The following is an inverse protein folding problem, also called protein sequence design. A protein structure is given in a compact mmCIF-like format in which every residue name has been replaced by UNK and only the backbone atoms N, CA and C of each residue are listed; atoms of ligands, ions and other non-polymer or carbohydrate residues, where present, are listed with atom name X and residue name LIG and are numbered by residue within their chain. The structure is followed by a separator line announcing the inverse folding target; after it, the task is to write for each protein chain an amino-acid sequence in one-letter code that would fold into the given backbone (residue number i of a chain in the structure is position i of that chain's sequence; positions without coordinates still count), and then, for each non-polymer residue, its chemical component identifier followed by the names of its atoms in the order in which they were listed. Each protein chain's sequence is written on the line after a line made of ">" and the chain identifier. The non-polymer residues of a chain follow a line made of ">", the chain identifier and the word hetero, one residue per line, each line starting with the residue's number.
data_IF_289675731853
#
_entry.id   IF_289675731853
#
_cell.length_a   1.000
_cell.length_b   1.000
_cell.length_c   1.000
_cell.angle_alpha   90.00
_cell.angle_beta   90.00
_cell.angle_gamma   90.00
#
_symmetry.space_group_name_H-M   'P 1'
#
loop_
_entity.id
_entity.type
_entity.pdbx_description
1 polymer ?
#
# COMPACT_ATOMS: atom_id res chain seq x y z
N UNK A 1 -33.10 -6.50 2.73
CA UNK A 1 -31.59 -6.12 2.59
C UNK A 1 -30.50 -6.34 3.70
N UNK A 2 -30.51 -7.60 3.59
CA UNK A 2 -28.86 -7.70 3.90
C UNK A 2 -27.60 -8.00 3.21
N UNK A 3 -27.35 -7.17 3.28
CA UNK A 3 -25.86 -6.48 2.53
C UNK A 3 -24.60 -7.28 3.29
N UNK A 4 -23.56 -8.28 2.53
CA UNK A 4 -22.83 -9.32 3.23
C UNK A 4 -21.84 -7.88 4.08
N UNK A 5 -22.21 -6.82 3.63
CA UNK A 5 -20.65 -5.94 4.06
C UNK A 5 -21.31 -5.31 5.68
N UNK A 6 -22.65 -5.67 6.32
CA UNK A 6 -22.29 -5.14 7.91
C UNK A 6 -21.43 -6.21 8.99
N UNK A 7 -20.27 -5.23 9.29
CA UNK A 7 -19.22 -6.03 9.49
C UNK A 7 -18.14 -6.16 9.15
N UNK A 8 -17.90 -5.87 7.94
CA UNK A 8 -16.70 -6.04 7.24
C UNK A 8 -16.28 -4.57 7.10
N UNK A 9 -15.35 -4.13 6.96
CA UNK A 9 -14.55 -2.80 6.57
C UNK A 9 -14.65 -2.71 5.14
N UNK A 10 -14.33 -1.72 4.47
CA UNK A 10 -14.47 -1.46 3.74
C UNK A 10 -13.45 -2.57 2.52
N UNK A 11 -13.90 -3.15 1.10
CA UNK A 11 -12.86 -4.26 0.82
C UNK A 11 -11.65 -3.12 -0.16
N UNK A 12 -10.57 -3.13 -0.11
CA UNK A 12 -9.37 -2.78 -0.82
C UNK A 12 -8.68 -3.76 -1.95
N UNK A 13 -8.18 -3.28 -2.96
CA UNK A 13 -7.39 -4.31 -4.06
C UNK A 13 -5.82 -3.30 -3.38
N UNK A 14 -5.02 -4.48 -3.64
CA UNK A 14 -3.23 -4.04 -2.91
C UNK A 14 -3.12 -4.69 -4.41
N UNK A 15 -1.53 -4.00 -4.93
CA UNK A 15 -0.73 -4.82 -5.62
C UNK A 15 0.37 -5.00 -5.07
N UNK A 16 1.08 -6.72 -4.96
CA UNK A 16 2.50 -6.57 -4.68
C UNK A 16 3.86 -6.19 -5.60
N UNK A 17 4.54 -5.53 -5.62
CA UNK A 17 5.40 -5.39 -7.10
C UNK A 17 6.60 -5.77 -6.63
N UNK A 18 6.97 -6.91 -7.74
CA UNK A 18 8.57 -7.21 -7.56
C UNK A 18 9.39 -6.76 -8.19
N UNK A 19 10.11 -5.96 -7.70
CA UNK A 19 11.15 -4.81 -8.57
C UNK A 19 12.41 -5.35 -8.77
N UNK A 20 13.02 -5.54 -9.77
CA UNK A 20 14.73 -6.08 -9.96
C UNK A 20 15.29 -4.95 -9.61
N UNK A 21 15.21 -4.19 -8.63
CA UNK A 21 15.90 -3.04 -7.65
C UNK A 21 15.59 -3.59 -6.39
N UNK A 22 16.98 -4.17 -6.08
CA UNK A 22 16.38 -5.05 -4.24
C UNK A 22 16.71 -3.79 -3.42
N UNK A 23 17.75 -2.61 -3.58
CA UNK A 23 17.62 -1.89 -2.88
C UNK A 23 16.25 -1.38 -2.49
N UNK A 24 15.47 -1.01 -3.34
CA UNK A 24 14.23 -0.24 -2.75
C UNK A 24 12.99 -1.50 -2.15
N UNK A 25 12.60 -0.84 -0.90
CA UNK A 25 11.56 -1.82 -0.24
C UNK A 25 11.98 -2.78 0.32
N UNK A 26 11.97 -4.20 0.82
CA UNK A 26 12.43 -5.23 1.04
C UNK A 26 13.04 -6.06 0.04
N UNK A 27 14.13 -5.89 -0.27
CA UNK A 27 14.93 -6.41 -1.11
C UNK A 27 14.06 -6.68 -2.70
N UNK A 28 13.79 -5.58 -2.85
CA UNK A 28 13.49 -5.18 -4.20
C UNK A 28 11.37 -5.33 -3.70
N UNK A 29 10.87 -5.76 -2.89
CA UNK A 29 9.56 -6.24 -2.51
C UNK A 29 9.33 -4.76 -1.98
N UNK A 30 7.58 -4.01 -2.99
CA UNK A 30 7.10 -3.32 -2.43
C UNK A 30 5.63 -3.54 -2.41
N UNK A 31 4.94 -3.20 -1.48
CA UNK A 31 3.29 -3.36 -1.36
C UNK A 31 2.87 -1.58 -2.07
N UNK A 32 2.04 -1.85 -2.60
CA UNK A 32 1.19 -0.55 -3.29
C UNK A 32 -0.69 -0.42 -3.27
N UNK A 33 -1.05 0.55 -2.61
CA UNK A 33 -2.72 0.52 -2.49
C UNK A 33 -3.09 2.02 -2.28
N UNK A 34 -4.78 2.02 -2.44
CA UNK A 34 -5.47 1.54 -3.32
C UNK A 34 -4.83 1.53 -4.81
N UNK A 35 -5.31 0.77 -5.17
CA UNK A 35 -4.82 0.61 -6.92
C UNK A 35 -5.93 0.46 -7.70
N UNK A 36 -6.98 0.36 -7.19
CA UNK A 36 -8.61 -0.52 -8.12
C UNK A 36 -10.12 -0.59 -7.53
N UNK A 37 -9.76 0.08 -6.33
CA UNK A 37 -11.07 0.21 -5.54
C UNK A 37 -11.68 1.22 -5.58
N UNK A 38 -10.81 2.52 -4.79
CA UNK A 38 -11.64 3.68 -4.39
C UNK A 38 -11.55 4.75 -5.06
N UNK A 39 -11.99 5.53 -6.38
CA UNK A 39 -11.12 6.00 -6.75
C UNK A 39 -10.98 7.67 -6.19
N UNK A 40 -11.72 8.00 -5.37
CA UNK A 40 -11.38 9.78 -4.66
C UNK A 40 -11.36 9.22 -3.12
N UNK A 41 -10.85 8.81 -2.83
CA UNK A 41 -10.69 8.32 -1.01
C UNK A 41 -10.44 9.69 -0.45
N UNK A 42 -11.66 9.92 0.74
CA UNK A 42 -11.45 10.93 2.05
C UNK A 42 -10.21 10.45 2.58
N UNK A 43 -9.96 11.76 3.55
CA UNK A 43 -8.62 11.13 4.67
C UNK A 43 -9.03 10.27 5.64
N UNK A 44 -10.10 9.91 6.13
CA UNK A 44 -10.73 8.40 6.89
C UNK A 44 -10.43 7.08 5.87
N UNK A 45 -11.13 7.05 4.95
CA UNK A 45 -10.60 6.22 3.98
C UNK A 45 -8.99 5.82 3.60
N UNK A 46 -8.90 6.79 3.56
CA UNK A 46 -7.13 7.07 3.44
C UNK A 46 -6.56 6.38 4.20
N UNK A 47 -6.64 6.54 5.25
CA UNK A 47 -6.35 6.20 7.02
C UNK A 47 -6.48 4.24 6.84
N UNK A 48 -7.41 4.18 6.73
CA UNK A 48 -8.12 2.80 6.66
C UNK A 48 -6.67 1.90 5.85
N UNK A 49 -6.90 2.42 4.15
CA UNK A 49 -6.37 1.79 3.06
C UNK A 49 -4.87 1.99 3.22
N UNK A 50 -4.39 2.98 4.40
CA UNK A 50 -3.05 2.92 4.92
C UNK A 50 -2.62 1.50 5.73
N UNK A 51 -3.47 1.03 6.85
CA UNK A 51 -3.46 0.26 7.85
C UNK A 51 -3.67 -0.51 7.56
N UNK A 52 -4.40 -0.86 6.70
CA UNK A 52 -5.06 -2.33 5.85
C UNK A 52 -3.97 -2.66 4.87
N UNK A 53 -3.27 -2.03 3.93
CA UNK A 53 -1.84 -2.60 3.25
C UNK A 53 -1.33 -2.94 3.83
N UNK A 54 -0.52 -2.13 5.28
CA UNK A 54 -0.02 -2.14 5.91
C UNK A 54 0.07 -4.06 6.67
N UNK A 55 -1.34 -4.09 7.05
CA UNK A 55 -1.23 -5.54 7.44
C UNK A 55 -1.17 -6.49 6.60
N UNK A 56 -1.70 -6.16 5.85
CA UNK A 56 -1.48 -7.08 4.29
C UNK A 56 0.08 -7.14 4.14
N UNK A 57 0.93 -6.31 3.54
CA UNK A 57 2.52 -6.87 3.25
C UNK A 57 3.10 -7.51 4.89
N UNK A 58 2.56 -7.34 5.92
CA UNK A 58 2.94 -8.20 6.87
C UNK A 58 2.51 -9.63 6.87
N UNK A 59 1.31 -10.29 6.57
CA UNK A 59 0.59 -11.36 6.11
C UNK A 59 0.95 -12.01 5.14
N UNK A 60 1.28 -11.10 3.90
CA UNK A 60 1.25 -12.04 2.60
C UNK A 60 2.72 -11.87 2.33
N UNK A 61 3.19 -10.64 2.45
CA UNK A 61 4.83 -10.45 2.22
C UNK A 61 6.10 -10.86 2.88
N UNK A 62 5.58 -11.29 4.66
CA UNK A 62 6.39 -11.56 5.97
C UNK A 62 7.27 -9.94 6.42
N UNK A 63 6.59 -9.51 5.64
CA UNK A 63 7.53 -7.71 5.76
C UNK A 63 7.15 -6.76 7.52
N UNK A 64 8.14 -6.14 7.58
CA UNK A 64 8.54 -4.78 8.70
C UNK A 64 7.40 -3.77 8.03
N UNK A 65 5.63 -3.61 8.21
CA UNK A 65 5.91 -2.52 6.95
C UNK A 65 6.06 -0.99 7.60
N UNK A 66 7.17 -0.41 6.86
CA UNK A 66 7.30 0.96 6.61
C UNK A 66 6.64 2.10 6.12
N UNK A 67 5.40 2.43 5.78
CA UNK A 67 4.62 3.05 5.62
C UNK A 67 5.05 4.53 4.74
N UNK A 68 4.64 4.66 3.49
CA UNK A 68 4.52 6.14 2.74
C UNK A 68 3.34 6.74 2.77
N UNK A 69 2.92 7.56 3.12
CA UNK A 69 1.49 8.26 2.40
C UNK A 69 2.15 9.00 1.60
N UNK A 70 1.86 8.86 -0.35
CA UNK A 70 2.17 9.59 -0.68
C UNK A 70 1.19 11.02 -1.32
N UNK A 71 2.17 11.90 -1.71
CA UNK A 71 1.60 13.18 -2.42
C UNK A 71 2.67 13.66 -3.27
N UNK A 72 2.79 15.12 -4.05
CA UNK A 72 3.36 16.03 -4.62
C UNK A 72 4.51 16.54 -3.54
N UNK A 73 3.75 16.61 -2.46
CA UNK A 73 4.27 17.17 -1.36
C UNK A 73 5.27 16.74 -0.73
N UNK A 74 6.20 17.27 0.24
CA UNK A 74 7.14 16.61 1.48
C UNK A 74 7.28 17.29 3.01
N UNK A 75 6.49 17.30 3.80
CA UNK A 75 6.54 17.88 4.72
C UNK A 75 6.29 19.46 5.10
N UNK A 76 5.33 20.07 4.06
CA UNK A 76 4.66 20.95 3.99
C UNK A 76 5.06 21.75 2.78
N UNK A 77 5.91 21.01 1.87
CA UNK A 77 6.82 21.79 0.68
C UNK A 77 5.47 22.69 -0.03
N UNK A 78 4.43 21.89 -0.12
CA UNK A 78 3.08 22.59 -1.18
C UNK A 78 2.14 22.63 -0.34
N UNK A 79 1.14 23.64 -0.61
CA UNK A 79 0.05 23.83 0.19
C UNK A 79 -1.10 23.76 -0.86
N UNK A 80 -1.95 22.32 -0.64
CA UNK A 80 -3.46 22.03 -1.84
C UNK A 80 -4.52 21.74 -0.45
N UNK A 81 -5.80 21.54 -1.06
CA UNK A 81 -6.71 20.37 -0.30
C UNK A 81 -6.42 18.79 -0.47
N UNK A 82 -5.78 18.56 -1.84
CA UNK A 82 -5.55 17.18 -1.44
C UNK A 82 -3.92 16.90 -0.92
N UNK A 83 -3.00 18.05 -0.68
CA UNK A 83 -1.83 17.45 0.61
C UNK A 83 -2.85 17.36 1.82
N UNK A 84 -3.99 18.05 2.26
CA UNK A 84 -4.57 18.52 3.80
C UNK A 84 -4.99 17.07 3.66
N UNK A 85 -5.59 16.47 2.99
CA UNK A 85 -6.28 15.82 2.84
C UNK A 85 -5.66 13.94 3.36
N UNK A 86 -4.30 13.97 2.63
CA UNK A 86 -3.10 13.33 2.81
C UNK A 86 -2.34 13.53 4.42
N UNK A 87 -2.54 14.81 5.02
CA UNK A 87 -2.02 14.92 6.62
C UNK A 87 -2.74 14.70 7.36
N UNK A 88 -4.17 14.79 7.31
CA UNK A 88 -5.07 14.23 8.14
C UNK A 88 -5.06 13.11 8.21
N UNK A 89 -5.33 12.21 6.94
CA UNK A 89 -5.34 10.73 6.73
C UNK A 89 -3.90 9.93 7.56
N UNK A 90 -2.78 10.82 8.04
CA UNK A 90 -1.60 10.36 8.49
C UNK A 90 -2.21 10.37 9.76
N UNK A 91 -2.76 11.55 10.76
CA UNK A 91 -3.38 11.70 12.16
C UNK A 91 -3.98 10.41 12.02
N UNK A 92 -4.99 10.04 11.65
CA UNK A 92 -6.01 9.55 11.62
C UNK A 92 -5.22 7.85 11.65
N UNK A 93 -4.65 7.53 10.92
CA UNK A 93 -4.19 6.25 10.86
C UNK A 93 -2.59 5.92 12.00
N UNK A 94 -1.85 6.90 12.52
CA UNK A 94 -1.36 6.64 13.28
C UNK A 94 -2.28 6.64 14.72
N UNK A 95 -3.26 7.12 14.79
CA UNK A 95 -4.31 6.80 16.04
C UNK A 95 -5.15 5.85 15.90
N UNK A 96 -5.13 5.00 14.03
CA UNK A 96 -5.91 3.41 14.43
C UNK A 96 -4.86 2.37 14.45
N UNK A 97 -3.70 2.56 14.50
CA UNK A 97 -2.51 1.73 14.16
C UNK A 97 -0.84 2.32 14.72
N UNK A 98 -1.42 2.47 16.19
CA UNK A 98 0.19 3.20 16.85
C UNK A 98 1.35 2.02 16.60
N UNK A 99 1.03 0.82 16.78
CA UNK A 99 2.01 -0.14 16.36
C UNK A 99 2.75 -0.22 15.13
N UNK A 100 2.48 0.59 14.31
CA UNK A 100 2.73 0.28 12.76
C UNK A 100 3.69 1.77 12.41
N UNK A 101 4.64 1.67 11.48
CA UNK A 101 5.33 2.88 11.46
C UNK A 101 4.50 3.29 10.28
N UNK A 102 4.21 4.96 10.16
CA UNK A 102 3.69 4.98 9.41
C UNK A 102 3.94 6.79 9.16
N UNK A 103 4.57 7.08 8.05
CA UNK A 103 4.73 8.70 7.92
C UNK A 103 4.23 9.40 6.65
N UNK A 104 4.08 10.46 6.46
CA UNK A 104 3.70 11.76 4.88
C UNK A 104 3.47 12.55 5.56
N UNK A 105 2.66 13.14 5.07
CA UNK A 105 2.86 13.39 3.57
C UNK A 105 4.09 13.37 2.64
N UNK A 106 4.80 12.68 2.15
CA UNK A 106 6.13 12.11 1.41
C UNK A 106 6.33 12.00 -0.45
N UNK A 107 6.79 13.02 -0.82
CA UNK A 107 7.07 12.37 -2.36
C UNK A 107 7.68 11.46 -2.63
N UNK A 108 7.13 10.57 -4.02
CA UNK A 108 7.61 9.19 -4.00
C UNK A 108 9.32 8.73 -3.88
N UNK A 109 9.99 10.08 -4.59
CA UNK A 109 11.37 9.79 -4.19
C UNK A 109 11.60 9.97 -2.65
N UNK A 110 10.97 11.27 -1.78
CA UNK A 110 11.48 11.31 -0.72
C UNK A 110 11.23 9.56 0.13
N UNK A 111 10.22 9.43 -0.31
CA UNK A 111 9.57 7.82 0.48
C UNK A 111 10.79 6.51 0.09
N UNK A 112 11.34 6.68 -0.96
CA UNK A 112 12.37 5.39 -1.61
C UNK A 112 13.48 5.60 -1.50
N UNK A 113 14.26 7.22 -1.80
CA UNK A 113 15.57 7.36 -1.63
C UNK A 113 15.92 7.74 -0.85
N UNK A 114 17.02 7.14 -0.13
CA UNK A 114 17.82 7.46 1.42
C UNK A 114 18.47 8.81 1.46
N UNK A 115 18.85 9.22 0.38
CA UNK A 115 19.43 10.89 0.33
C UNK A 115 18.34 11.50 0.17
N UNK A 116 17.48 11.43 -0.67
CA UNK A 116 16.08 12.44 -0.67
C UNK A 116 15.43 12.53 0.58
N UNK A 117 14.83 11.34 1.29
CA UNK A 117 14.50 11.01 2.41
C UNK A 117 15.28 11.85 3.53
N UNK A 118 16.40 11.68 3.75
CA UNK A 118 17.39 12.85 4.78
C UNK A 118 17.22 14.24 4.43
N UNK A 119 17.13 14.22 3.12
CA UNK A 119 17.49 16.24 2.46
C UNK A 119 16.42 16.40 2.48
N UNK A 120 14.90 15.86 1.89
CA UNK A 120 13.36 16.43 2.40
C UNK A 120 12.82 16.01 3.36
N UNK A 121 13.24 15.21 4.51
CA UNK A 121 12.57 14.73 5.62
C UNK A 121 13.31 14.25 6.36
N UNK A 122 14.13 15.31 7.43
CA UNK A 122 14.83 14.93 8.08
C UNK A 122 14.39 14.81 9.36
N UNK A 123 14.72 13.30 10.04
CA UNK A 123 14.15 12.85 11.22
C UNK A 123 13.05 11.86 10.93
N UNK A 124 12.54 11.49 9.48
CA UNK A 124 11.45 10.70 9.88
C UNK A 124 12.16 9.33 9.58
N UNK A 125 11.81 8.44 10.07
CA UNK A 125 12.14 7.04 10.08
C UNK A 125 11.66 6.11 8.77
N UNK A 126 10.78 6.72 8.35
CA UNK A 126 10.01 6.07 6.79
C UNK A 126 11.26 6.69 5.95
N UNK A 127 10.98 7.62 5.85
CA UNK A 127 11.72 8.27 4.26
C UNK A 127 12.70 7.55 4.06
N UNK A 128 13.00 7.65 2.68
CA UNK A 128 14.39 6.68 2.45
C UNK A 128 14.03 5.45 2.54
N UNK A 129 13.37 4.59 3.45
CA UNK A 129 13.23 3.75 3.57
C UNK A 129 11.97 2.72 3.13
N UNK A 130 10.53 3.13 2.94
CA UNK A 130 9.57 2.77 2.74
C UNK A 130 9.50 1.40 2.06
N UNK A 131 8.35 0.53 2.43
CA UNK A 131 8.13 -0.78 1.86
C UNK A 131 6.80 -0.87 1.40
N UNK A 132 5.68 0.04 2.42
CA UNK A 132 4.35 0.22 1.38
C UNK A 132 4.18 1.48 1.14
N UNK A 133 3.52 1.70 -0.14
CA UNK A 133 3.32 3.02 -0.64
C UNK A 133 1.66 3.35 -0.81
N UNK A 134 1.37 4.12 0.09
CA UNK A 134 -0.73 4.99 0.13
C UNK A 134 -0.26 5.91 -1.15
N UNK A 135 -1.36 5.65 -1.96
CA UNK A 135 -1.07 6.59 -2.92
C UNK A 135 -2.52 7.72 -2.86
N UNK A 136 -2.55 8.60 -2.82
CA UNK A 136 -4.04 9.75 -2.64
C UNK A 136 -5.28 9.39 -3.40
N UNK A 137 -5.18 9.09 -4.48
CA UNK A 137 -6.16 8.17 -5.54
C UNK A 137 -6.02 7.34 -6.05
N UNK A 138 -7.03 6.05 -6.92
CA UNK A 138 -6.81 5.18 -7.32
C UNK A 138 -6.18 5.40 -9.34
N UNK A 139 -6.58 6.95 -9.65
CA UNK A 139 -5.77 7.28 -10.83
C UNK A 139 -4.45 7.33 -10.35
N UNK A 140 -4.03 7.57 -9.45
CA UNK A 140 -2.60 8.09 -9.04
C UNK A 140 -1.76 6.37 -9.01
N UNK A 141 -2.64 5.57 -8.32
CA UNK A 141 -2.45 3.94 -8.38
C UNK A 141 -2.33 3.56 -9.19
N UNK A 142 -3.49 3.45 -9.76
CA UNK A 142 -3.26 2.49 -11.06
C UNK A 142 -2.17 2.76 -12.29
N UNK A 143 -1.96 3.98 -12.35
CA UNK A 143 -1.46 4.80 -13.35
C UNK A 143 0.19 4.32 -13.26
N UNK A 144 0.67 4.62 -11.59
CA UNK A 144 2.07 4.51 -11.26
C UNK A 144 2.43 3.08 -11.16
N UNK A 145 1.39 1.81 -10.85
CA UNK A 145 1.74 0.43 -11.02
C UNK A 145 2.31 -0.24 -11.88
N UNK A 146 1.30 0.25 -12.97
CA UNK A 146 1.57 0.15 -14.56
C UNK A 146 2.63 0.63 -15.13
N UNK A 147 2.85 1.47 -14.71
CA UNK A 147 4.37 2.08 -15.56
C UNK A 147 5.32 1.66 -14.63
N UNK A 148 5.62 1.26 -13.47
CA UNK A 148 6.65 0.42 -12.56
C UNK A 148 6.70 -1.29 -13.65
N UNK A 149 5.61 -1.19 -13.77
CA UNK A 149 5.22 -2.72 -14.07
C UNK A 149 5.63 -3.32 -15.42
N UNK A 150 5.43 -2.00 -16.25
CA UNK A 150 5.92 -2.12 -18.09
C UNK A 150 7.86 -1.13 -18.13
N UNK A 151 7.77 -0.40 -17.52
CA UNK A 151 8.72 0.67 -17.50
C UNK A 151 10.06 -0.02 -16.97
N UNK A 152 9.55 -0.39 -15.58
CA UNK A 152 10.29 -0.64 -15.01
C UNK A 152 10.48 -2.37 -14.72
N UNK A 153 10.21 -3.28 -15.66
CA UNK A 153 9.88 -4.56 -15.75
C UNK A 153 9.58 -4.89 -14.23
N UNK A 154 8.97 -4.67 -13.05
CA UNK A 154 8.65 -5.39 -12.30
C UNK A 154 6.95 -6.37 -12.53
N UNK A 155 7.13 -7.28 -11.51
CA UNK A 155 6.67 -8.06 -11.54
C UNK A 155 4.87 -7.62 -10.83
N UNK A 156 3.94 -7.68 -11.17
CA UNK A 156 2.42 -7.08 -10.42
C UNK A 156 1.73 -7.87 -9.92
N UNK A 157 1.70 -8.75 -8.82
CA UNK A 157 1.56 -9.71 -8.30
C UNK A 157 0.09 -9.26 -7.54
N UNK A 158 -0.83 -9.21 -8.28
CA UNK A 158 -2.52 -8.91 -7.46
C UNK A 158 -3.54 -9.21 -8.32
N UNK A 159 -4.73 -8.32 -8.34
CA UNK A 159 -4.90 -7.76 -7.07
C UNK A 159 -5.29 -8.90 -5.60
N UNK A 160 -4.49 -8.26 -4.76
CA UNK A 160 -4.89 -8.82 -3.12
C UNK A 160 -5.89 -7.93 -2.81
N UNK A 161 -7.28 -8.81 -2.50
CA UNK A 161 -8.17 -8.32 -1.67
C UNK A 161 -8.46 -8.29 0.35
N UNK A 162 -8.78 -7.34 0.34
CA UNK A 162 -8.97 -7.06 1.71
C UNK A 162 -9.89 -6.56 2.26
N UNK A 163 -10.40 -7.09 3.15
CA UNK A 163 -11.82 -6.05 4.11
C UNK A 163 -12.69 -7.88 4.24
N UNK A 164 -12.24 -8.95 3.68
CA UNK A 164 -13.36 -9.67 3.12
C UNK A 164 -12.92 -10.51 4.69
N UNK A 165 -14.01 -11.45 4.90
CA UNK A 165 -13.83 -12.21 6.60
C UNK A 165 -12.92 -13.81 6.04
N UNK A 166 -12.96 -14.01 4.74
CA UNK A 166 -11.72 -15.50 4.14
C UNK A 166 -10.86 -14.51 2.58
N UNK A 167 -10.22 -15.58 2.99
CA UNK A 167 -8.78 -15.10 1.44
C UNK A 167 -10.12 -15.40 0.35
N UNK A 168 -10.56 -13.80 -0.43
CA UNK A 168 -10.77 -14.20 -1.80
C UNK A 168 -9.81 -13.22 -2.68
N UNK A 169 -9.48 -13.74 -4.09
CA UNK A 169 -8.53 -12.84 -4.38
C UNK A 169 -8.99 -13.32 -5.97
N UNK A 170 -8.91 -11.97 -6.74
CA UNK A 170 -9.19 -11.68 -8.02
C UNK A 170 -7.95 -11.92 -9.05
N UNK A 171 -8.22 -12.29 -10.25
CA UNK A 171 -7.22 -12.49 -11.48
C UNK A 171 -7.37 -11.61 -12.53
N UNK A 172 -6.77 -11.18 -13.45
CA UNK A 172 -6.80 -10.35 -14.51
C UNK A 172 -7.40 -11.18 -15.44
N UNK A 173 -8.02 -11.12 -16.55
CA UNK A 173 -8.45 -11.66 -17.62
C UNK A 173 -7.06 -11.84 -18.36
N UNK A 174 -5.80 -11.55 -18.65
CA UNK A 174 -4.68 -11.42 -19.07
C UNK A 174 -3.49 -12.02 -18.27
N UNK A 175 -4.06 -12.58 -17.14
CA UNK A 175 -3.03 -13.35 -16.27
C UNK A 175 -2.47 -14.73 -17.08
N UNK A 176 -0.88 -14.42 -16.33
CA UNK A 176 -0.03 -16.36 -17.14
C UNK A 176 -0.42 -17.07 -15.53
N UNK A 177 -0.03 -18.47 -16.10
CA UNK A 177 0.18 -19.57 -14.94
C UNK A 177 1.05 -18.96 -13.70
N UNK A 178 2.16 -18.87 -14.11
CA UNK A 178 2.54 -17.88 -12.69
C UNK A 178 2.24 -17.20 -11.86
N UNK A 179 1.06 -15.89 -12.32
CA UNK A 179 0.29 -15.23 -11.48
C UNK A 179 -0.68 -16.21 -11.01
N UNK A 180 -1.29 -17.11 -11.95
CA UNK A 180 -2.11 -17.81 -10.73
C UNK A 180 -1.42 -18.57 -10.05
N UNK A 181 0.03 -19.25 -9.88
CA UNK A 181 0.78 -19.68 -8.64
C UNK A 181 1.21 -18.60 -7.49
N UNK A 182 1.52 -17.53 -7.82
CA UNK A 182 2.03 -17.08 -6.93
C UNK A 182 0.20 -16.23 -6.34
N UNK A 183 -1.01 -16.14 -6.90
CA UNK A 183 -1.93 -15.83 -6.04
C UNK A 183 -2.15 -16.98 -5.30
N UNK A 184 -1.77 -18.26 -6.09
CA UNK A 184 -2.47 -19.26 -4.47
C UNK A 184 -1.46 -19.69 -3.20
N UNK A 185 -0.27 -19.21 -3.83
CA UNK A 185 0.82 -19.00 -2.67
C UNK A 185 0.18 -17.59 -1.66
N UNK A 186 -0.26 -16.22 -2.31
CA UNK A 186 -1.03 -15.49 -1.32
C UNK A 186 -1.70 -15.55 -0.62
N UNK A 187 -2.86 -16.39 -1.45
CA UNK A 187 -4.18 -17.18 -0.65
C UNK A 187 -3.82 -17.88 0.70
N UNK A 188 -3.01 -18.94 0.75
CA UNK A 188 -2.50 -19.46 1.56
C UNK A 188 -2.10 -19.11 2.84
N UNK A 189 -0.58 -17.65 2.43
CA UNK A 189 -0.07 -17.23 3.58
C UNK A 189 -1.38 -16.56 4.22
N UNK A 190 -2.46 -16.06 3.14
CA UNK A 190 -3.84 -14.47 3.87
C UNK A 190 -4.56 -15.42 5.28
N UNK A 191 -4.70 -17.41 4.52
CA UNK A 191 -5.35 -17.93 5.48
C UNK A 191 -4.25 -18.34 6.59
N UNK A 192 -3.53 -18.56 6.38
CA UNK A 192 -2.34 -18.70 7.79
C UNK A 192 -2.42 -17.73 8.90
N UNK A 193 -2.52 -16.20 8.28
CA UNK A 193 -2.19 -15.03 9.09
C UNK A 193 -3.44 -15.16 9.92
N UNK A 194 -4.15 -15.05 9.18
CA UNK A 194 -5.97 -14.90 9.72
C UNK A 194 -6.32 -15.87 11.25
N UNK A 195 -5.47 -16.79 10.96
CA UNK A 195 -5.70 -18.38 11.76
C UNK A 195 -4.63 -18.26 13.22
N UNK A 196 -3.48 -17.57 13.17
CA UNK A 196 -2.42 -16.63 14.17
C UNK A 196 -3.30 -15.53 14.94
N UNK A 197 -3.96 -14.84 14.07
CA UNK A 197 -4.98 -13.65 14.67
C UNK A 197 -6.19 -13.51 15.41
N UNK A 198 -6.36 -15.67 15.86
CA UNK A 198 -7.33 -15.57 16.46
C UNK A 198 -6.81 -16.56 17.92
#
# INVERSE_FOLDING_TARGET
>A
DRSPSRGLGDVYKRQLLLTHAPEYGKNGILVMGDVAVTPVPDASQLAQIAVCTARTAQAVAGIDPKVALLSFSTKGSAKHEVVDKVVEALKIAKEMAPDIAIDGELQADAALVPEVGASKAPGSAIAGNANVLVVPSLEVGNISYKLVQRLGHADAVGPILQGIARPVNDLSRGCSVDDIYKMVAIACNQSIGLKSAK
#
